data_IF_659575711294
#
_entry.id   IF_659575711294
#
_cell.length_a   1.000
_cell.length_b   1.000
_cell.length_c   1.000
_cell.angle_alpha   90.00
_cell.angle_beta   90.00
_cell.angle_gamma   90.00
#
_symmetry.space_group_name_H-M   'P 1'
#
loop_
_entity.id
_entity.type
_entity.pdbx_description
1 polymer ?
#
# COMPACT_ATOMS: atom_id res chain seq x y z
N UNK A 1 18.55 2.03 -0.24
CA UNK A 1 18.98 0.80 -0.83
C UNK A 1 18.37 0.01 -0.34
N UNK A 2 17.18 0.03 -0.67
CA UNK A 2 16.34 -1.51 -0.45
C UNK A 2 15.40 -2.16 -1.49
N UNK A 3 16.28 -2.91 -2.21
CA UNK A 3 15.44 -4.06 -2.97
C UNK A 3 15.57 -4.94 -1.98
N UNK A 4 14.98 -4.86 -1.17
CA UNK A 4 14.54 -6.22 -0.27
C UNK A 4 14.87 -7.29 -1.22
N UNK A 5 15.40 -8.53 -1.22
CA UNK A 5 16.19 -9.79 -2.04
C UNK A 5 14.77 -10.73 -1.97
N UNK A 6 13.59 -10.58 -2.38
CA UNK A 6 12.21 -11.40 -2.56
C UNK A 6 12.60 -12.07 -3.38
N UNK A 7 12.88 -13.46 -3.02
CA UNK A 7 13.19 -14.96 -3.97
C UNK A 7 11.95 -14.61 -4.47
N UNK A 8 11.70 -14.75 -6.27
CA UNK A 8 10.55 -15.48 -6.44
C UNK A 8 10.04 -16.45 -5.94
N UNK A 9 9.05 -16.77 -6.11
CA UNK A 9 8.12 -18.46 -6.01
C UNK A 9 8.55 -18.96 -6.47
N UNK A 10 8.71 -20.29 -6.65
CA UNK A 10 8.97 -21.31 -7.44
C UNK A 10 7.65 -21.45 -8.73
N UNK A 11 7.90 -21.87 -9.87
CA UNK A 11 6.48 -21.34 -10.60
C UNK A 11 5.67 -23.04 -10.08
N UNK A 12 4.22 -22.73 -10.28
CA UNK A 12 3.14 -23.95 -10.44
C UNK A 12 3.85 -24.75 -11.49
N UNK A 13 3.59 -26.45 -10.98
CA UNK A 13 3.62 -27.47 -12.16
C UNK A 13 2.61 -27.58 -12.50
N UNK A 14 2.03 -27.36 -13.67
CA UNK A 14 0.45 -27.51 -13.88
C UNK A 14 0.61 -28.69 -14.93
N UNK A 15 -0.25 -30.27 -14.18
CA UNK A 15 -0.27 -31.27 -15.49
C UNK A 15 -1.85 -31.84 -15.60
N UNK A 16 -1.68 -32.79 -15.87
CA UNK A 16 -2.56 -33.95 -16.64
C UNK A 16 -3.83 -34.24 -14.57
N UNK A 17 -4.95 -33.99 -14.90
CA UNK A 17 -5.51 -34.68 -13.54
C UNK A 17 -5.49 -33.92 -12.38
N UNK A 18 -4.79 -32.63 -12.40
CA UNK A 18 -4.53 -32.10 -10.89
C UNK A 18 -6.14 -31.52 -10.83
N UNK A 19 -6.44 -31.49 -9.38
CA UNK A 19 -7.47 -31.01 -9.13
C UNK A 19 -6.79 -29.24 -8.58
N UNK A 20 -7.93 -28.81 -8.93
CA UNK A 20 -7.79 -27.55 -8.81
C UNK A 20 -7.89 -26.83 -7.30
N UNK A 21 -6.90 -26.02 -6.74
CA UNK A 21 -7.11 -25.46 -5.76
C UNK A 21 -6.67 -23.47 -5.44
N UNK A 22 -7.33 -22.98 -4.68
CA UNK A 22 -7.13 -21.44 -4.29
C UNK A 22 -5.90 -21.38 -4.50
N UNK A 23 -4.71 -21.88 -3.71
CA UNK A 23 -3.61 -21.72 -3.58
C UNK A 23 -2.51 -22.19 -4.35
N UNK A 24 -3.39 -22.64 -5.99
CA UNK A 24 -2.11 -23.06 -6.93
C UNK A 24 -2.78 -20.95 -7.77
N UNK A 25 -3.73 -20.76 -7.82
CA UNK A 25 -3.77 -19.64 -8.32
C UNK A 25 -2.86 -18.32 -7.66
N UNK A 26 -2.95 -18.56 -6.42
CA UNK A 26 -2.65 -17.75 -4.98
C UNK A 26 -0.79 -17.54 -5.26
N UNK A 27 -0.45 -18.90 -5.41
CA UNK A 27 1.16 -19.03 -6.14
C UNK A 27 1.71 -18.77 -7.52
N UNK A 28 0.79 -18.82 -8.35
CA UNK A 28 1.01 -18.38 -9.52
C UNK A 28 0.84 -17.12 -9.81
N UNK A 29 -0.52 -16.16 -9.10
CA UNK A 29 -0.68 -15.25 -9.48
C UNK A 29 0.58 -14.23 -8.08
N UNK A 30 1.22 -14.52 -7.18
CA UNK A 30 2.46 -14.22 -6.54
C UNK A 30 3.43 -14.22 -7.11
N UNK A 31 3.87 -14.92 -7.71
CA UNK A 31 5.00 -15.15 -8.75
C UNK A 31 4.84 -14.02 -9.76
N UNK A 32 3.71 -13.73 -10.74
CA UNK A 32 4.18 -13.17 -10.98
C UNK A 32 3.92 -11.67 -10.97
N UNK A 33 3.42 -11.55 -9.61
CA UNK A 33 3.48 -10.09 -9.40
C UNK A 33 5.25 -9.62 -8.64
N UNK A 34 5.87 -10.60 -8.35
CA UNK A 34 7.34 -10.84 -8.18
C UNK A 34 8.18 -10.54 -9.31
N UNK A 35 7.57 -11.14 -10.31
CA UNK A 35 8.78 -10.95 -11.70
C UNK A 35 8.60 -9.48 -12.65
N UNK A 36 7.22 -9.10 -12.29
CA UNK A 36 6.94 -7.20 -12.91
C UNK A 36 7.94 -6.82 -11.45
N UNK A 37 7.75 -7.05 -10.82
CA UNK A 37 8.26 -5.68 -9.48
C UNK A 37 10.02 -5.60 -9.54
N UNK A 38 10.27 -7.60 -10.01
CA UNK A 38 12.09 -7.55 -10.49
C UNK A 38 12.15 -6.82 -11.57
N UNK A 39 11.57 -6.63 -12.86
CA UNK A 39 11.54 -6.26 -14.02
C UNK A 39 11.86 -4.83 -13.98
N UNK A 40 10.59 -4.17 -13.46
CA UNK A 40 10.32 -2.90 -13.18
C UNK A 40 11.77 -2.08 -12.65
N UNK A 41 12.38 -2.98 -11.35
CA UNK A 41 13.30 -2.78 -10.57
C UNK A 41 14.33 -2.17 -11.98
N UNK A 42 14.82 -3.61 -12.49
CA UNK A 42 16.04 -3.31 -13.18
C UNK A 42 15.67 -2.32 -14.36
N UNK A 43 14.82 -1.63 -15.11
CA UNK A 43 14.31 -1.31 -15.65
C UNK A 43 14.49 0.80 -15.53
N UNK A 44 14.31 0.49 -13.79
CA UNK A 44 13.93 2.29 -13.44
C UNK A 44 14.65 1.64 -12.10
N UNK A 45 15.99 2.76 -11.75
CA UNK A 45 16.13 2.87 -10.49
C UNK A 45 15.24 3.76 -9.59
N UNK A 46 14.18 4.06 -10.03
CA UNK A 46 12.85 4.72 -8.96
C UNK A 46 11.54 4.56 -9.64
N UNK A 47 11.75 2.84 -9.30
CA UNK A 47 10.46 2.16 -10.14
C UNK A 47 9.19 2.57 -9.13
N UNK A 48 9.88 2.64 -7.69
CA UNK A 48 8.35 2.83 -6.56
C UNK A 48 8.38 4.07 -5.86
N UNK A 49 7.53 4.80 -5.37
CA UNK A 49 7.12 5.73 -5.20
C UNK A 49 5.67 6.65 -5.07
N UNK A 50 5.57 7.66 -4.90
CA UNK A 50 4.01 8.48 -5.23
C UNK A 50 4.12 8.76 -6.26
N UNK A 51 2.38 8.28 -6.78
CA UNK A 51 2.43 8.75 -8.07
C UNK A 51 0.93 10.37 -8.06
N UNK A 52 0.52 10.14 -6.95
CA UNK A 52 -0.50 11.13 -6.50
C UNK A 52 -0.85 11.01 -4.92
N UNK A 53 -1.30 12.01 -4.60
CA UNK A 53 -1.38 12.13 -2.90
C UNK A 53 -1.77 13.23 -2.69
N UNK A 54 -3.02 13.40 -2.01
CA UNK A 54 -3.66 14.83 -1.26
C UNK A 54 -3.73 14.39 0.16
N UNK A 55 -4.57 14.82 0.95
CA UNK A 55 -4.69 14.95 2.05
C UNK A 55 -5.91 16.38 2.00
N UNK A 56 -6.86 16.02 3.28
CA UNK A 56 -7.94 16.99 3.84
C UNK A 56 -7.18 17.78 4.68
N UNK A 57 -6.94 19.57 3.95
CA UNK A 57 -6.36 20.24 4.60
C UNK A 57 -6.95 20.86 5.84
N UNK A 58 -8.45 20.67 5.63
CA UNK A 58 -8.91 21.45 6.77
C UNK A 58 -9.15 20.14 7.86
N UNK A 59 -9.55 18.57 7.89
CA UNK A 59 -9.02 17.79 8.76
C UNK A 59 -7.58 18.16 9.64
N UNK A 60 -6.44 17.89 9.00
CA UNK A 60 -5.35 18.36 8.91
C UNK A 60 -4.60 19.41 9.96
N UNK A 61 -5.26 20.52 9.54
CA UNK A 61 -5.25 21.69 10.69
C UNK A 61 -5.69 21.10 12.36
N UNK A 62 -6.73 20.91 11.60
CA UNK A 62 -8.00 19.92 13.00
C UNK A 62 -7.25 19.21 14.19
N UNK A 63 -6.45 18.24 13.90
CA UNK A 63 -5.61 17.08 14.24
C UNK A 63 -5.65 15.92 13.87
N UNK A 64 -6.35 15.61 12.38
CA UNK A 64 -6.30 14.66 11.85
C UNK A 64 -5.69 14.43 10.24
N UNK A 65 -4.81 13.64 9.71
CA UNK A 65 -4.03 13.35 8.39
C UNK A 65 -5.20 12.49 7.83
N UNK A 66 -5.83 12.88 7.18
CA UNK A 66 -7.01 12.07 6.36
C UNK A 66 -6.31 12.02 4.76
N UNK A 67 -5.93 10.96 4.25
CA UNK A 67 -5.75 11.18 2.65
C UNK A 67 -7.12 11.24 1.90
N UNK A 68 -6.91 12.02 0.58
CA UNK A 68 -8.10 12.03 -0.14
C UNK A 68 -8.20 11.29 -1.20
N UNK A 69 -6.64 11.39 -1.73
CA UNK A 69 -6.66 10.70 -2.72
C UNK A 69 -4.98 10.11 -2.61
N UNK A 70 -4.81 8.80 -3.01
CA UNK A 70 -3.71 8.38 -3.04
C UNK A 70 -3.64 7.48 -4.64
N UNK A 71 -2.78 7.68 -5.39
CA UNK A 71 -1.91 6.37 -6.02
C UNK A 71 -0.31 5.80 -5.74
N UNK A 72 0.12 4.76 -5.56
CA UNK A 72 1.42 4.72 -5.32
C UNK A 72 2.06 3.17 -5.68
N UNK A 73 3.32 3.20 -5.93
CA UNK A 73 3.78 1.92 -5.59
C UNK A 73 4.82 1.62 -4.57
N UNK A 74 4.73 0.75 -3.88
CA UNK A 74 5.39 0.51 -2.66
C UNK A 74 6.63 -0.07 -2.97
N UNK A 75 7.89 0.15 -1.85
CA UNK A 75 9.01 -0.54 -2.40
C UNK A 75 9.14 -2.54 -2.66
N UNK A 76 7.98 -2.90 -2.43
CA UNK A 76 8.16 -4.37 -2.38
C UNK A 76 7.34 -4.68 -3.99
N UNK A 77 7.23 -3.13 -4.14
CA UNK A 77 6.50 -3.52 -5.75
C UNK A 77 4.96 -3.38 -5.45
N UNK A 78 4.45 -3.20 -4.77
CA UNK A 78 2.40 -3.40 -4.65
C UNK A 78 2.20 -2.24 -5.06
N UNK A 79 1.46 -2.28 -6.22
CA UNK A 79 0.18 -1.16 -6.50
C UNK A 79 -0.48 -0.91 -5.67
N UNK A 80 -0.41 0.20 -5.63
CA UNK A 80 -2.05 0.73 -4.77
C UNK A 80 -2.53 1.80 -5.27
N UNK A 81 -3.90 1.92 -5.46
CA UNK A 81 -4.80 2.74 -5.61
C UNK A 81 -5.94 3.02 -4.53
N UNK A 82 -6.04 4.32 -4.03
CA UNK A 82 -6.98 4.47 -3.10
C UNK A 82 -8.24 5.14 -3.65
N UNK A 83 -9.54 4.50 -3.16
CA UNK A 83 -10.80 5.54 -3.24
C UNK A 83 -11.45 5.19 -2.00
N UNK A 84 -11.60 6.21 -1.17
CA UNK A 84 -12.03 6.67 0.05
C UNK A 84 -13.86 6.47 -0.05
N UNK A 85 -14.29 6.30 -0.86
CA UNK A 85 -15.95 5.70 -0.87
C UNK A 85 -15.50 3.88 -0.72
N UNK A 86 -14.61 3.20 -1.77
CA UNK A 86 -14.74 2.14 -1.75
C UNK A 86 -13.10 1.21 -0.76
N UNK A 87 -12.38 2.24 0.06
CA UNK A 87 -11.66 1.71 0.29
C UNK A 87 -11.95 1.81 2.23
N UNK A 88 -12.93 2.65 2.23
CA UNK A 88 -12.89 3.38 3.89
C UNK A 88 -11.94 4.34 4.34
N UNK A 89 -11.89 5.13 5.08
CA UNK A 89 -10.69 6.39 5.72
C UNK A 89 -9.88 5.61 5.92
N UNK A 90 -8.35 6.32 5.77
CA UNK A 90 -7.72 6.40 5.88
C UNK A 90 -6.69 7.66 6.15
N UNK A 91 -6.78 7.50 7.91
CA UNK A 91 -6.59 8.73 8.51
C UNK A 91 -5.51 8.25 9.65
N UNK A 92 -4.63 9.25 10.29
CA UNK A 92 -4.20 9.29 11.20
C UNK A 92 -4.76 10.06 12.26
N UNK A 93 -4.68 9.99 13.60
CA UNK A 93 -4.95 10.92 14.83
C UNK A 93 -3.86 11.16 15.02
N UNK A 94 -3.63 12.76 14.87
CA UNK A 94 -2.42 13.44 15.23
C UNK A 94 -2.42 13.95 16.60
N UNK A 95 -3.98 14.26 17.37
CA UNK A 95 -4.01 14.86 18.56
C UNK A 95 -3.59 13.44 19.48
N UNK A 96 -3.91 11.91 19.23
CA UNK A 96 -3.45 10.74 19.95
C UNK A 96 -1.98 10.86 19.84
N UNK A 97 -1.60 11.35 18.93
CA UNK A 97 0.63 11.25 18.94
C UNK A 97 0.39 12.90 19.83
N UNK A 98 -0.03 13.67 19.83
CA UNK A 98 0.47 14.46 20.67
C UNK A 98 0.28 14.34 21.94
N UNK A 99 -0.72 13.74 22.63
CA UNK A 99 -1.10 13.52 23.72
C UNK A 99 -0.29 12.04 23.82
N UNK A 100 0.38 11.31 23.39
CA UNK A 100 1.47 10.71 23.63
C UNK A 100 3.12 10.98 24.06
N UNK A 101 2.82 12.69 23.70
CA UNK A 101 3.90 13.19 23.85
C UNK A 101 4.76 12.98 22.96
N UNK A 102 4.57 12.77 21.39
CA UNK A 102 5.48 12.74 20.24
C UNK A 102 6.13 13.63 19.68
N UNK A 103 7.30 13.64 19.13
CA UNK A 103 7.88 14.73 18.98
C UNK A 103 7.24 14.88 17.65
N UNK A 104 7.48 15.89 17.22
CA UNK A 104 7.08 16.65 15.81
C UNK A 104 8.43 17.53 15.80
N UNK A 105 8.84 17.55 14.31
CA UNK A 105 7.86 17.20 13.20
C UNK A 105 8.13 15.18 12.91
N UNK A 106 6.98 15.02 12.62
CA UNK A 106 7.07 13.26 12.52
C UNK A 106 6.68 12.90 11.21
N UNK A 107 7.44 11.55 10.53
CA UNK A 107 7.33 11.32 9.35
C UNK A 107 5.92 10.55 9.32
N UNK A 108 5.58 10.54 8.58
CA UNK A 108 3.77 9.97 7.96
C UNK A 108 4.48 8.68 6.51
N UNK A 109 4.10 7.26 7.40
CA UNK A 109 4.28 6.43 6.18
C UNK A 109 3.04 5.81 5.96
N UNK A 110 2.95 5.38 4.35
CA UNK A 110 1.44 4.54 4.17
C UNK A 110 1.93 3.16 4.44
N UNK A 111 1.27 2.55 5.43
CA UNK A 111 1.96 1.06 5.56
C UNK A 111 1.10 -0.30 4.94
N UNK A 112 1.40 -0.97 4.66
CA UNK A 112 0.66 -2.11 4.21
C UNK A 112 1.35 -3.69 4.72
N UNK A 113 0.71 -4.55 5.43
CA UNK A 113 1.18 -6.15 5.67
C UNK A 113 2.41 -6.26 5.03
N UNK A 114 3.60 -6.76 5.52
CA UNK A 114 4.11 -7.86 4.53
C UNK A 114 3.47 -8.76 4.12
N UNK A 115 3.95 -9.03 2.94
CA UNK A 115 3.37 -10.58 2.20
C UNK A 115 4.02 -11.81 3.36
N UNK A 116 3.02 -12.87 3.69
CA UNK A 116 3.65 -14.08 4.34
C UNK A 116 4.60 -14.67 3.87
N UNK A 117 5.63 -14.42 4.27
CA UNK A 117 6.54 -15.55 3.57
C UNK A 117 6.33 -17.10 4.89
N UNK A 118 6.18 -18.22 4.18
CA UNK A 118 5.80 -19.33 4.96
C UNK A 118 7.55 -20.04 5.63
N UNK A 119 8.39 -19.51 5.02
CA UNK A 119 9.86 -19.71 5.75
C UNK A 119 10.32 -18.70 6.51
N UNK A 120 9.69 -17.64 6.26
CA UNK A 120 10.03 -17.01 7.56
C UNK A 120 8.49 -16.25 8.35
N UNK A 121 7.73 -16.72 9.11
CA UNK A 121 6.71 -16.23 9.93
C UNK A 121 7.09 -15.27 10.97
N UNK A 122 6.67 -14.07 10.58
CA UNK A 122 6.47 -13.22 11.71
C UNK A 122 5.35 -12.54 12.58
N UNK A 123 5.61 -12.67 13.77
CA UNK A 123 4.48 -12.64 15.06
C UNK A 123 3.87 -11.69 14.77
N UNK A 124 2.22 -11.98 15.31
CA UNK A 124 1.51 -10.81 14.98
C UNK A 124 0.96 -9.86 13.92
N UNK A 125 1.91 -10.89 12.93
CA UNK A 125 1.26 -10.13 11.49
C UNK A 125 0.13 -9.88 10.85
N UNK A 126 -0.67 -9.22 10.25
CA UNK A 126 -1.62 -8.93 9.87
C UNK A 126 -1.70 -10.03 8.17
N UNK A 127 -3.09 -10.40 8.15
CA UNK A 127 -3.19 -10.56 6.59
C UNK A 127 -2.77 -9.11 5.41
N UNK A 128 -1.79 -9.21 4.46
CA UNK A 128 -1.93 -7.90 3.73
C UNK A 128 -2.92 -8.04 3.15
N UNK A 129 -4.20 -8.34 2.32
CA UNK A 129 -5.12 -8.41 2.08
C UNK A 129 -6.57 -8.38 2.89
N UNK A 130 -7.08 -7.91 2.42
CA UNK A 130 -8.79 -8.19 2.87
C UNK A 130 -9.52 -8.44 1.82
N UNK A 131 -10.58 -9.80 2.07
CA UNK A 131 -11.78 -9.44 1.28
C UNK A 131 -12.85 -8.66 1.18
N UNK A 132 -13.21 -8.66 0.12
CA UNK A 132 -14.23 -7.22 -0.21
C UNK A 132 -15.49 -7.85 -1.01
N UNK A 133 -16.69 -7.50 -0.97
CA UNK A 133 -17.57 -8.31 -2.28
C UNK A 133 -17.75 -6.89 -2.99
N UNK A 134 -17.62 -7.51 -4.22
CA UNK A 134 -17.40 -6.27 -5.52
C UNK A 134 -18.79 -6.15 -6.53
N UNK A 135 -18.82 -5.47 -7.44
CA UNK A 135 -20.01 -5.41 -8.03
C UNK A 135 -20.52 -6.80 -8.74
N UNK A 136 -21.20 -7.44 -9.24
CA UNK A 136 -21.64 -8.96 -10.54
C UNK A 136 -20.83 -8.33 -11.25
N UNK A 137 -20.01 -9.37 -12.00
CA UNK A 137 -18.82 -9.24 -13.23
C UNK A 137 -20.09 -10.23 -14.31
N UNK A 138 -20.52 -9.56 -15.49
CA UNK A 138 -21.10 -10.24 -16.29
C UNK A 138 -19.86 -11.12 -17.39
N UNK A 139 -20.27 -12.37 -18.29
CA UNK A 139 -19.45 -12.87 -19.09
C UNK A 139 -18.90 -11.88 -19.97
N UNK A 140 -17.75 -11.89 -20.27
CA UNK A 140 -17.20 -10.46 -21.04
C UNK A 140 -17.50 -10.84 -22.91
N UNK A 141 -17.61 -12.24 -22.86
CA UNK A 141 -18.13 -12.93 -24.23
C UNK A 141 -20.01 -12.27 -24.84
N UNK A 142 -20.31 -12.35 -23.91
CA UNK A 142 -22.22 -12.73 -24.02
C UNK A 142 -22.82 -11.40 -23.19
N UNK A 143 -22.11 -11.17 -22.60
CA UNK A 143 -22.68 -10.35 -21.04
C UNK A 143 -23.60 -10.51 -20.39
N UNK A 144 -24.16 -11.56 -20.63
CA UNK A 144 -25.06 -12.27 -19.30
C UNK A 144 -24.02 -12.97 -18.15
N UNK A 145 -25.39 -13.47 -17.57
CA UNK A 145 -24.52 -14.14 -16.15
C UNK A 145 -23.77 -13.77 -15.06
N UNK A 146 -24.62 -12.50 -14.62
CA UNK A 146 -23.68 -11.80 -13.80
C UNK A 146 -23.28 -12.91 -12.58
N UNK A 147 -22.25 -12.60 -12.37
CA UNK A 147 -21.58 -13.34 -10.96
C UNK A 147 -20.40 -12.76 -9.77
N UNK A 148 -21.45 -12.88 -8.74
CA UNK A 148 -20.29 -12.03 -7.39
C UNK A 148 -19.22 -13.08 -7.37
N UNK A 149 -17.59 -12.45 -7.21
CA UNK A 149 -16.69 -12.43 -7.41
C UNK A 149 -16.24 -11.55 -6.33
N UNK A 150 -16.20 -12.37 -5.32
CA UNK A 150 -14.79 -11.04 -3.95
C UNK A 150 -13.51 -11.26 -4.50
N UNK A 151 -13.02 -10.37 -4.41
CA UNK A 151 -11.86 -9.61 -4.59
C UNK A 151 -11.18 -9.34 -3.06
N UNK A 152 -9.69 -9.14 -3.33
CA UNK A 152 -8.60 -8.94 -2.03
C UNK A 152 -8.02 -7.45 -2.57
N UNK A 153 -8.51 -6.79 -1.16
CA UNK A 153 -7.79 -5.21 -1.64
C UNK A 153 -6.03 -5.18 -0.28
N UNK A 154 -5.48 -4.56 -0.79
CA UNK A 154 -4.21 -4.30 0.11
C UNK A 154 -4.90 -3.83 1.58
N UNK A 155 -4.81 -3.93 2.64
CA UNK A 155 -4.63 -3.15 4.12
C UNK A 155 -4.08 -2.18 4.16
N UNK A 156 -4.56 -1.17 3.82
CA UNK A 156 -3.74 0.20 3.64
C UNK A 156 -4.13 1.08 5.36
N UNK A 157 -3.18 1.49 5.75
CA UNK A 157 -2.76 2.33 6.88
C UNK A 157 -1.78 3.28 7.01
N UNK A 158 -1.96 4.47 7.99
CA UNK A 158 -0.66 5.13 8.23
C UNK A 158 -0.11 5.01 9.83
N UNK A 159 0.59 4.95 9.19
CA UNK A 159 1.84 5.08 10.99
C UNK A 159 2.66 6.13 10.80
N UNK A 160 2.93 6.21 11.57
CA UNK A 160 3.92 7.91 12.47
C UNK A 160 5.02 7.07 13.29
N UNK A 161 6.22 7.81 12.45
CA UNK A 161 7.41 7.40 13.37
C UNK A 161 8.92 7.46 12.07
N UNK A 162 9.80 7.49 12.51
CA UNK A 162 10.83 7.25 11.57
C UNK A 162 11.10 5.91 11.07
N UNK A 163 10.94 5.02 11.92
CA UNK A 163 11.23 3.55 11.30
C UNK A 163 9.77 3.25 11.26
N UNK A 164 9.77 2.34 9.77
CA UNK A 164 8.18 1.48 10.58
C UNK A 164 8.40 -0.06 10.48
N UNK A 165 7.54 -0.68 11.53
CA UNK A 165 7.76 -1.98 11.44
C UNK A 165 7.87 -3.28 11.16
N UNK A 166 8.62 -4.08 10.95
CA UNK A 166 9.39 -5.23 10.01
C UNK A 166 8.42 -5.83 9.13
N UNK A 167 7.52 -6.37 9.98
CA UNK A 167 6.08 -6.25 9.38
C UNK A 167 5.43 -6.05 8.61
N UNK A 168 5.82 -4.54 8.25
CA UNK A 168 5.03 -4.11 7.46
C UNK A 168 6.05 -3.40 6.49
N UNK A 169 5.12 -3.17 5.05
CA UNK A 169 6.20 -2.10 3.88
C UNK A 169 5.79 -0.97 4.19
N UNK A 170 6.49 0.23 4.17
CA UNK A 170 6.57 1.13 3.88
C UNK A 170 6.55 2.71 2.99
N UNK A 171 5.76 3.13 3.26
CA UNK A 171 6.08 4.62 1.51
C UNK A 171 6.20 5.55 2.48
N UNK A 172 7.12 6.07 2.86
CA UNK A 172 7.26 7.88 3.55
C UNK A 172 5.71 8.75 2.32
N UNK A 173 4.80 9.34 2.80
CA UNK A 173 4.06 10.46 2.25
C UNK A 173 4.46 11.48 2.78
N UNK A 174 4.66 11.74 4.03
CA UNK A 174 4.79 13.28 4.44
C UNK A 174 5.27 13.21 6.06
N UNK A 175 5.78 14.58 5.87
CA UNK A 175 6.15 14.67 7.30
C UNK A 175 5.28 16.09 8.30
N UNK A 176 5.13 15.71 9.02
CA UNK A 176 3.60 16.83 9.50
C UNK A 176 4.80 17.59 11.31
N UNK A 177 3.80 18.93 11.14
CA UNK A 177 4.65 19.54 11.92
C UNK A 177 3.25 20.15 12.99
N UNK A 178 3.64 20.33 13.98
CA UNK A 178 2.77 20.75 15.21
C UNK A 178 3.00 22.54 15.45
N UNK A 179 2.15 23.43 15.33
CA UNK A 179 2.01 24.70 15.80
C UNK A 179 0.81 24.65 16.46
N UNK A 180 1.40 25.14 17.70
CA UNK A 180 0.42 25.26 19.19
C UNK A 180 -0.97 23.77 19.09
N UNK A 181 -2.27 24.36 18.54
CA UNK A 181 -2.84 23.57 18.70
C UNK A 181 -2.77 23.17 17.33
N UNK A 182 -2.42 23.75 16.33
CA UNK A 182 -2.75 23.19 15.34
C UNK A 182 -1.39 22.33 14.47
N UNK A 183 -1.96 21.52 13.17
CA UNK A 183 -0.81 20.90 12.62
C UNK A 183 -1.10 21.15 11.14
N UNK A 184 0.32 21.05 10.30
CA UNK A 184 0.53 21.39 9.01
C UNK A 184 1.62 20.29 8.83
N UNK A 185 1.47 20.37 7.10
CA UNK A 185 2.57 19.67 6.35
C UNK A 185 3.68 20.32 6.36
N UNK A 186 5.16 19.65 6.58
CA UNK A 186 6.48 19.98 6.62
C UNK A 186 6.62 20.41 5.26
N UNK A 187 7.66 20.96 4.60
CA UNK A 187 8.70 20.81 3.74
C UNK A 187 8.79 19.80 3.64
N UNK A 188 8.55 18.27 3.12
CA UNK A 188 8.67 16.97 2.51
C UNK A 188 8.30 16.86 1.32
N UNK A 189 9.51 16.35 0.65
CA UNK A 189 8.95 15.43 -0.72
C UNK A 189 9.52 13.99 -0.56
N UNK A 190 8.20 13.18 -0.59
CA UNK A 190 8.22 11.95 -0.87
C UNK A 190 8.99 10.87 -1.62
N UNK A 191 9.50 10.24 -2.19
CA UNK A 191 9.79 9.39 -3.36
C UNK A 191 9.01 9.30 -4.21
N UNK A 192 8.75 9.75 -5.27
CA UNK A 192 8.33 9.93 -6.47
C UNK A 192 8.32 9.21 -7.64
N UNK A 193 7.54 8.30 -8.68
CA UNK A 193 7.67 7.41 -9.49
C UNK A 193 8.60 8.19 -11.05
N UNK A 194 7.81 9.81 -10.93
CA UNK A 194 8.30 10.71 -11.73
C UNK A 194 8.66 12.12 -11.46
N UNK A 195 9.61 12.82 -11.36
CA UNK A 195 9.87 13.90 -11.13
C UNK A 195 9.52 14.92 -12.22
N UNK A 196 8.17 15.37 -11.89
CA UNK A 196 7.63 16.32 -12.38
C UNK A 196 7.77 17.64 -12.66
N UNK A 197 8.33 18.40 -13.21
CA UNK A 197 9.13 19.65 -13.34
C UNK A 197 7.62 20.02 -13.12
N UNK A 198 7.04 21.24 -11.81
CA UNK A 198 6.12 22.31 -11.66
C UNK A 198 6.55 23.51 -12.73
N UNK A 199 5.72 23.33 -13.61
CA UNK A 199 5.53 24.57 -14.35
C UNK A 199 5.48 25.91 -12.83
N UNK A 200 6.56 26.98 -13.33
CA UNK A 200 6.95 27.72 -12.39
C UNK A 200 5.63 28.97 -12.55
#
# INVERSE_FOLDING_TARGET
MASGDARIPDAVQWHEGMFLAPQHFQQADQRQEALAALHAAHASPYHWGVRELAFDSVQLASGALRVTRLSAILPDGLVVEYDPVQDGDLVLDLKVLQEQEESFPVLVHLTVPRARDPDRPVSGSLPRYRSVETRHVVDENTGEDALAIPRLRPRLSLFAGQDVPEKYVGLPLARVTQHADSFALADFVPPHLRLSVAPG
#
